data_IF_852861859622
#
_entry.id   IF_852861859622
#
_cell.length_a   1.000
_cell.length_b   1.000
_cell.length_c   1.000
_cell.angle_alpha   90.00
_cell.angle_beta   90.00
_cell.angle_gamma   90.00
#
_symmetry.space_group_name_H-M   'P 1'
#
loop_
_entity.id
_entity.type
_entity.pdbx_description
1 polymer ?
#
# COMPACT_ATOMS: atom_id res chain seq x y z
N UNK A 1 -11.55 -6.57 1.72
CA UNK A 1 -11.77 -6.99 2.84
C UNK A 1 -10.39 -6.71 3.77
N UNK A 2 -9.26 -6.57 2.87
CA UNK A 2 -7.94 -6.46 4.10
C UNK A 2 -8.04 -5.27 4.27
N UNK A 3 -8.41 -4.09 3.61
CA UNK A 3 -8.67 -2.39 3.66
C UNK A 3 -9.33 -2.65 5.35
N UNK A 4 -10.80 -3.06 5.63
CA UNK A 4 -11.29 -2.85 6.47
C UNK A 4 -10.74 -3.32 7.85
N UNK A 5 -9.99 -4.65 7.59
CA UNK A 5 -9.23 -5.02 8.73
C UNK A 5 -8.13 -4.08 8.90
N UNK A 6 -7.42 -3.89 8.27
CA UNK A 6 -6.22 -2.78 8.70
C UNK A 6 -7.12 -1.51 8.87
N UNK A 7 -7.77 -0.99 8.71
CA UNK A 7 -8.21 0.28 9.58
C UNK A 7 -8.68 0.14 11.23
N UNK A 8 -9.28 -1.20 11.13
CA UNK A 8 -10.25 -1.35 12.10
C UNK A 8 -8.82 -1.20 12.98
N UNK A 9 -7.65 -1.65 12.48
CA UNK A 9 -6.26 -2.15 13.49
C UNK A 9 -5.35 -1.31 13.02
N UNK A 10 -6.05 -0.02 12.60
CA UNK A 10 -4.68 1.32 12.30
C UNK A 10 -4.52 2.13 13.78
N UNK A 11 -2.87 2.04 13.60
CA UNK A 11 -2.05 3.14 14.52
C UNK A 11 -3.04 4.02 14.66
N UNK A 12 -3.20 4.65 16.00
CA UNK A 12 -4.30 6.09 16.29
C UNK A 12 -3.26 6.93 15.87
N UNK A 13 -1.82 7.16 15.77
CA UNK A 13 -0.84 8.15 16.17
C UNK A 13 -0.05 7.44 15.33
N UNK A 14 1.40 8.28 15.38
CA UNK A 14 2.96 8.13 15.55
C UNK A 14 3.22 6.85 16.12
N UNK A 15 3.73 6.34 15.36
CA UNK A 15 4.07 4.96 15.92
C UNK A 15 5.97 5.10 15.79
N UNK A 16 6.48 3.99 16.77
CA UNK A 16 7.86 3.93 16.66
C UNK A 16 8.77 3.37 15.78
N UNK A 17 10.18 3.43 15.77
CA UNK A 17 10.87 3.97 14.51
C UNK A 17 10.82 4.45 13.23
N UNK A 18 10.35 4.53 11.83
CA UNK A 18 10.83 4.98 11.20
C UNK A 18 9.22 5.95 10.48
N UNK A 19 7.89 5.58 10.89
CA UNK A 19 6.84 6.23 10.99
C UNK A 19 6.69 7.82 11.63
N UNK A 20 7.48 8.14 12.20
CA UNK A 20 7.50 9.11 12.85
C UNK A 20 8.32 9.92 12.25
N UNK A 21 9.46 9.43 11.35
CA UNK A 21 10.55 10.73 10.68
C UNK A 21 9.70 10.81 9.36
N UNK A 22 8.79 9.83 8.88
CA UNK A 22 8.50 9.66 7.47
C UNK A 22 7.24 10.85 7.09
N UNK A 23 5.83 10.98 8.66
CA UNK A 23 5.17 11.78 9.14
C UNK A 23 5.72 13.33 8.93
N UNK A 24 7.20 13.33 9.72
CA UNK A 24 7.44 14.44 9.97
C UNK A 24 8.23 14.84 8.72
N UNK A 25 8.77 14.10 7.63
CA UNK A 25 9.32 14.01 7.03
C UNK A 25 8.32 14.71 5.60
N UNK A 26 6.59 14.47 5.57
CA UNK A 26 6.06 14.25 4.73
C UNK A 26 5.03 15.60 5.27
N UNK A 27 4.91 15.90 6.07
CA UNK A 27 4.52 17.22 6.75
C UNK A 27 5.45 18.27 6.16
N UNK A 28 6.35 18.38 6.63
CA UNK A 28 7.34 19.78 6.24
C UNK A 28 7.82 19.62 4.73
N UNK A 29 7.46 18.26 4.04
CA UNK A 29 8.17 18.06 2.80
C UNK A 29 9.78 17.94 2.73
N UNK A 30 10.15 17.19 3.88
CA UNK A 30 11.55 17.08 3.88
C UNK A 30 12.36 15.72 3.63
N UNK A 31 13.06 15.68 4.08
CA UNK A 31 13.85 14.43 3.55
C UNK A 31 14.26 12.95 4.78
N UNK A 32 13.31 12.02 4.85
CA UNK A 32 13.86 11.19 5.57
C UNK A 32 14.72 10.50 5.72
N UNK A 33 15.40 9.45 6.49
CA UNK A 33 16.93 8.90 6.47
C UNK A 33 16.80 8.46 5.07
N UNK A 34 18.58 8.54 4.71
CA UNK A 34 18.95 7.44 3.16
C UNK A 34 18.11 5.86 3.43
N UNK A 35 17.32 5.49 1.80
CA UNK A 35 17.23 6.49 0.59
C UNK A 35 16.46 8.10 0.38
N UNK A 36 15.65 8.09 1.55
CA UNK A 36 15.11 10.22 1.12
C UNK A 36 13.67 9.89 0.57
N UNK A 37 13.35 8.58 -0.25
CA UNK A 37 11.74 8.43 -0.46
C UNK A 37 11.08 9.87 -1.56
N UNK A 38 11.81 10.64 -2.09
CA UNK A 38 10.88 11.39 -2.53
C UNK A 38 9.36 11.68 -2.74
N UNK A 39 9.19 10.76 -3.92
CA UNK A 39 7.86 10.25 -4.22
C UNK A 39 7.05 10.08 -2.95
N UNK A 40 7.39 9.18 -2.40
CA UNK A 40 6.41 8.58 -0.70
C UNK A 40 5.98 9.68 -0.37
N UNK A 41 7.02 10.42 0.05
CA UNK A 41 6.93 11.97 0.62
C UNK A 41 5.75 12.92 0.20
N UNK A 42 6.00 12.71 -1.02
CA UNK A 42 4.94 13.76 -1.79
C UNK A 42 3.57 13.08 -2.19
N UNK A 43 3.31 11.54 -2.05
CA UNK A 43 2.26 11.38 -2.31
C UNK A 43 1.29 11.67 -0.39
N UNK A 44 2.08 10.61 0.21
CA UNK A 44 2.01 10.89 1.77
C UNK A 44 1.33 12.05 2.24
N UNK A 45 1.94 13.00 1.49
CA UNK A 45 1.77 14.75 1.87
C UNK A 45 0.10 15.46 1.05
N UNK A 46 0.57 15.14 0.40
CA UNK A 46 -1.12 15.21 -0.89
C UNK A 46 -2.06 14.34 -0.45
N UNK A 47 -2.01 13.44 0.10
CA UNK A 47 -2.80 12.28 0.54
C UNK A 47 -3.83 13.13 1.87
N UNK A 48 -2.45 12.86 2.92
CA UNK A 48 -3.00 13.30 3.76
C UNK A 48 -3.50 15.25 4.14
N UNK A 49 -3.07 15.56 3.20
CA UNK A 49 -4.14 16.88 3.18
C UNK A 49 -5.33 16.45 2.63
N UNK A 50 -5.57 16.04 1.54
CA UNK A 50 -6.97 15.55 1.52
C UNK A 50 -8.34 15.09 2.43
N UNK A 51 -7.78 14.20 3.34
CA UNK A 51 -8.04 13.83 4.89
C UNK A 51 -7.83 15.17 5.80
N UNK A 52 -7.41 16.15 6.09
CA UNK A 52 -7.13 16.85 7.01
C UNK A 52 -8.44 17.50 7.69
N UNK A 53 -9.30 17.39 7.01
CA UNK A 53 -10.49 17.88 7.59
C UNK A 53 -11.34 17.02 8.16
N UNK A 54 -11.14 15.68 8.14
CA UNK A 54 -11.87 15.01 8.96
C UNK A 54 -10.84 13.19 10.00
N UNK A 55 -9.29 13.83 9.66
CA UNK A 55 -8.49 12.50 10.36
C UNK A 55 -7.03 13.30 11.09
N UNK A 56 -6.54 13.14 11.35
CA UNK A 56 -5.29 14.04 12.33
C UNK A 56 -4.61 13.63 11.22
N UNK A 57 -3.36 14.38 10.89
CA UNK A 57 -2.51 14.00 10.11
C UNK A 57 -1.92 12.62 10.27
N UNK A 58 -0.78 12.02 10.89
CA UNK A 58 -0.55 10.95 11.51
C UNK A 58 -1.09 10.08 11.40
N UNK A 59 -3.19 9.94 11.42
CA UNK A 59 -3.87 8.81 11.30
C UNK A 59 -3.70 8.98 9.63
N UNK A 60 -4.13 9.99 8.96
CA UNK A 60 -4.20 9.85 7.38
C UNK A 60 -3.13 9.35 6.76
N UNK A 61 -1.64 9.22 6.97
CA UNK A 61 -0.71 8.91 6.93
C UNK A 61 -0.63 6.81 6.87
N UNK A 62 -1.61 6.90 7.93
CA UNK A 62 -1.20 5.37 8.31
C UNK A 62 -2.50 5.00 7.64
N UNK A 63 -3.17 5.29 7.48
CA UNK A 63 -4.39 5.12 6.53
C UNK A 63 -4.10 4.98 4.89
N UNK A 64 -2.94 5.42 4.58
CA UNK A 64 -2.47 5.58 3.25
C UNK A 64 -1.87 4.70 3.00
N UNK A 65 -0.77 3.92 3.97
CA UNK A 65 -0.21 2.44 3.73
C UNK A 65 -1.18 1.28 4.24
N UNK A 66 -2.42 1.81 4.85
CA UNK A 66 -3.38 0.76 4.99
C UNK A 66 -3.97 0.80 3.47
N UNK A 67 -4.27 1.87 2.70
CA UNK A 67 -4.85 1.42 1.58
C UNK A 67 -3.75 1.52 0.39
N UNK A 68 -2.67 1.14 0.16
CA UNK A 68 -1.64 0.61 -0.23
C UNK A 68 -1.28 -0.61 -0.67
N UNK A 69 -1.36 -1.09 0.86
CA UNK A 69 -1.24 -2.64 1.13
C UNK A 69 -2.54 -3.46 0.89
N UNK A 70 -3.51 -3.13 0.63
CA UNK A 70 -4.64 -3.68 0.83
C UNK A 70 -5.46 -3.48 -0.53
N UNK A 71 -4.73 -2.29 -1.54
CA UNK A 71 -4.80 -2.40 -3.02
C UNK A 71 -3.85 -3.24 -3.59
N UNK A 72 -2.61 -3.30 -2.96
CA UNK A 72 -1.49 -4.41 -3.53
C UNK A 72 -2.42 -6.28 -3.35
N UNK A 73 -2.71 -6.18 -2.40
CA UNK A 73 -3.35 -7.87 -1.98
C UNK A 73 -4.40 -7.73 -2.77
N UNK A 74 -5.29 -7.28 -3.59
CA UNK A 74 -6.71 -6.85 -4.22
C UNK A 74 -5.75 -6.99 -5.92
N UNK A 75 -4.49 -6.64 -6.22
CA UNK A 75 -3.81 -6.49 -7.38
C UNK A 75 -3.35 -7.89 -7.34
N UNK A 76 -2.41 -8.58 -6.06
CA UNK A 76 -2.60 -9.89 -6.40
C UNK A 76 -3.10 -10.90 -6.41
N UNK A 77 -4.52 -11.10 -6.04
CA UNK A 77 -5.84 -11.80 -5.95
C UNK A 77 -5.87 -11.74 -7.87
N UNK A 78 -6.34 -10.40 -8.32
CA UNK A 78 -6.47 -10.24 -9.57
C UNK A 78 -5.65 -11.08 -10.65
N UNK A 79 -4.36 -10.58 -10.59
CA UNK A 79 -2.95 -11.42 -11.28
C UNK A 79 -3.47 -13.07 -10.81
N UNK A 80 -3.26 -13.77 -10.32
CA UNK A 80 -3.23 -15.23 -10.04
C UNK A 80 -4.77 -15.53 -10.33
N UNK A 81 -6.20 -14.71 -9.87
CA UNK A 81 -6.96 -14.96 -10.84
C UNK A 81 -7.83 -15.38 -11.85
N UNK A 82 -6.63 -14.16 -12.52
CA UNK A 82 -6.79 -13.96 -14.28
C UNK A 82 -5.78 -14.86 -14.84
N UNK A 83 -4.42 -14.91 -14.39
CA UNK A 83 -3.33 -15.98 -14.80
C UNK A 83 -4.24 -17.51 -14.95
N UNK A 84 -4.61 -18.70 -13.57
CA UNK A 84 -4.71 -19.45 -13.38
C UNK A 84 -5.78 -19.83 -13.18
N UNK A 85 -7.13 -19.33 -13.52
CA UNK A 85 -8.47 -20.17 -13.42
C UNK A 85 -9.50 -19.82 -12.19
N UNK A 86 -8.36 -19.51 -10.91
CA UNK A 86 -8.34 -19.93 -9.07
C UNK A 86 -9.05 -18.95 -8.96
N UNK A 87 -10.17 -18.56 -8.88
CA UNK A 87 -10.73 -17.00 -8.44
C UNK A 87 -10.70 -17.29 -6.29
N UNK A 88 -11.15 -18.61 -6.07
CA UNK A 88 -11.27 -18.58 -5.03
C UNK A 88 -9.60 -18.89 -4.36
N UNK A 89 -9.11 -19.78 -4.87
CA UNK A 89 -7.34 -19.81 -4.08
C UNK A 89 -6.52 -18.59 -4.20
N UNK A 90 -7.32 -17.85 -4.96
CA UNK A 90 -6.12 -16.12 -5.32
C UNK A 90 -6.86 -15.50 -3.94
N UNK A 91 -7.70 -15.76 -4.03
CA UNK A 91 -8.41 -14.47 -3.14
C UNK A 91 -8.06 -15.18 -1.16
N UNK A 92 -8.26 -16.41 -1.35
CA UNK A 92 -7.28 -17.28 0.04
C UNK A 92 -6.25 -16.84 0.01
N UNK A 93 -5.16 -17.21 -0.76
CA UNK A 93 -4.10 -16.90 -0.96
C UNK A 93 -3.84 -15.24 -0.38
N UNK A 94 -4.31 -14.29 -1.53
CA UNK A 94 -4.23 -12.64 -0.90
C UNK A 94 -4.47 -12.79 0.83
N UNK A 95 -5.58 -13.01 1.06
CA UNK A 95 -5.95 -12.51 2.50
C UNK A 95 -4.96 -13.53 3.36
N UNK A 96 -4.00 -14.65 3.21
CA UNK A 96 -3.22 -15.24 3.83
C UNK A 96 -2.11 -14.39 3.79
N UNK A 97 -1.63 -13.95 2.78
CA UNK A 97 -0.34 -13.02 2.62
C UNK A 97 -0.45 -11.37 3.66
N UNK A 98 -1.99 -10.89 2.90
CA UNK A 98 -2.35 -10.02 3.87
C UNK A 98 -2.11 -10.46 5.16
N UNK A 99 -2.52 -10.98 5.76
CA UNK A 99 -2.64 -11.45 7.40
C UNK A 99 -1.39 -11.85 7.71
N UNK A 100 -0.07 -11.87 7.57
CA UNK A 100 1.19 -12.38 7.31
C UNK A 100 1.43 -10.66 8.56
N UNK A 101 1.95 -11.15 9.29
CA UNK A 101 2.63 -10.30 10.76
C UNK A 101 3.24 -9.13 9.87
N UNK A 102 4.36 -9.40 9.10
CA UNK A 102 5.20 -8.28 8.09
C UNK A 102 4.11 -7.22 7.71
N UNK A 103 3.33 -7.82 6.75
CA UNK A 103 2.23 -7.56 5.63
C UNK A 103 1.59 -5.71 6.70
N UNK A 104 1.01 -6.80 8.02
CA UNK A 104 -0.04 -6.24 8.56
C UNK A 104 0.15 -4.96 9.51
N UNK A 105 1.54 -5.53 9.73
CA UNK A 105 2.41 -4.01 10.34
C UNK A 105 3.11 -3.20 9.64
N UNK A 106 3.21 -3.64 8.16
CA UNK A 106 3.71 -1.98 7.02
C UNK A 106 2.29 -1.67 6.35
N UNK A 107 0.82 -2.34 6.97
CA UNK A 107 0.01 -1.62 6.64
C UNK A 107 -0.65 -0.84 7.50
N UNK A 108 -0.53 -0.93 9.05
CA UNK A 108 -1.38 -0.26 10.33
C UNK A 108 -0.50 0.76 10.30
N UNK A 109 0.35 1.10 9.83
CA UNK A 109 1.66 2.15 10.34
C UNK A 109 2.63 2.94 8.98
N UNK A 110 2.35 4.20 9.02
CA UNK A 110 3.17 4.80 7.86
C UNK A 110 4.45 4.12 7.62
N UNK A 111 4.44 3.52 6.73
CA UNK A 111 5.71 2.49 5.92
C UNK A 111 5.43 3.20 4.48
N UNK A 112 6.89 3.36 4.00
CA UNK A 112 7.05 3.29 2.22
C UNK A 112 6.85 1.48 2.08
N UNK A 113 7.12 0.73 2.58
CA UNK A 113 7.07 -0.40 1.93
C UNK A 113 5.55 -0.24 1.63
N UNK A 114 4.49 0.03 2.04
CA UNK A 114 3.39 -0.38 1.42
C UNK A 114 2.88 0.24 -0.18
N UNK A 115 3.80 1.19 -0.12
CA UNK A 115 3.58 2.10 -1.50
C UNK A 115 4.63 1.27 -2.40
N UNK A 116 5.78 1.31 -2.26
CA UNK A 116 6.65 0.03 -2.84
C UNK A 116 6.13 -0.87 -3.24
N UNK A 117 5.28 -1.81 -2.32
CA UNK A 117 4.46 -3.06 -2.82
C UNK A 117 3.21 -2.93 -3.36
N UNK A 118 3.02 -2.14 -3.75
CA UNK A 118 1.53 -1.22 -4.55
C UNK A 118 2.30 -0.96 -5.82
N UNK A 119 3.53 -0.17 -5.98
CA UNK A 119 4.18 0.07 -7.47
C UNK A 119 4.46 -1.71 -8.02
N UNK A 120 5.33 -2.25 -7.17
CA UNK A 120 5.84 -3.65 -8.07
C UNK A 120 4.55 -4.56 -8.39
N UNK A 121 3.54 -4.33 -7.45
CA UNK A 121 2.00 -5.32 -7.70
C UNK A 121 1.40 -4.76 -8.98
N UNK A 122 1.67 -3.53 -9.13
CA UNK A 122 0.87 -2.34 -10.23
C UNK A 122 1.83 -3.00 -11.59
N UNK A 123 3.14 -3.11 -11.38
CA UNK A 123 4.10 -3.18 -12.65
C UNK A 123 3.86 -4.50 -13.33
N UNK A 124 4.04 -5.63 -12.59
CA UNK A 124 3.13 -7.00 -12.44
C UNK A 124 2.01 -6.84 -13.46
N UNK A 125 0.75 -6.08 -12.98
CA UNK A 125 -0.87 -6.03 -13.59
C UNK A 125 -0.44 -5.18 -15.12
N UNK A 126 0.54 -4.17 -15.26
CA UNK A 126 0.79 -3.86 -16.23
C UNK A 126 1.54 -4.92 -17.34
N UNK A 127 2.28 -5.18 -17.05
CA UNK A 127 3.25 -6.54 -17.17
C UNK A 127 2.01 -7.49 -18.08
N UNK A 128 1.46 -7.84 -17.01
CA UNK A 128 0.54 -8.91 -17.51
C UNK A 128 -0.98 -8.48 -19.01
N UNK A 129 -1.36 -7.13 -18.89
CA UNK A 129 -2.22 -6.33 -19.31
C UNK A 129 -1.65 -6.82 -21.02
N UNK A 130 0.01 -6.14 -20.58
CA UNK A 130 0.60 -5.77 -22.15
C UNK A 130 0.57 -7.09 -22.71
N UNK A 131 1.07 -8.10 -22.04
CA UNK A 131 1.21 -9.61 -22.75
C UNK A 131 -0.11 -10.18 -23.09
N UNK A 132 -1.29 -10.07 -22.53
CA UNK A 132 -2.59 -10.09 -23.10
C UNK A 132 -2.83 -9.58 -24.98
N UNK A 133 -2.71 -8.14 -24.78
CA UNK A 133 -2.47 -7.37 -25.88
C UNK A 133 -1.86 -7.37 -26.85
N UNK A 134 -0.41 -8.39 -26.70
CA UNK A 134 0.62 -8.61 -27.90
C UNK A 134 0.16 -10.14 -28.25
N UNK A 135 -0.59 -11.17 -27.42
CA UNK A 135 -0.90 -12.13 -27.88
C UNK A 135 -2.02 -12.33 -29.28
N UNK A 136 -2.55 -11.18 -29.96
CA UNK A 136 -3.75 -10.79 -30.49
C UNK A 136 -2.76 -10.40 -32.28
N UNK A 137 -1.15 -10.19 -32.21
CA UNK A 137 -0.60 -9.71 -32.83
C UNK A 137 -0.08 -10.62 -33.90
N UNK A 138 0.24 -11.95 -33.93
CA UNK A 138 1.03 -12.64 -35.19
C UNK A 138 -0.35 -13.58 -35.51
#
# INVERSE_FOLDING_TARGET
MMLVVYVATLAPGVTFWDAGEFIAAAHSLGIPHPPGTPLFVLLLNVWARLFSTVLPYAVATNLFSAACTAAAAGTAAWLLASRRGLGMAAVAGAVCAGAMSTVWLNATETEVYAASLLLAMLTLAAAERSAREDGYRW
#
